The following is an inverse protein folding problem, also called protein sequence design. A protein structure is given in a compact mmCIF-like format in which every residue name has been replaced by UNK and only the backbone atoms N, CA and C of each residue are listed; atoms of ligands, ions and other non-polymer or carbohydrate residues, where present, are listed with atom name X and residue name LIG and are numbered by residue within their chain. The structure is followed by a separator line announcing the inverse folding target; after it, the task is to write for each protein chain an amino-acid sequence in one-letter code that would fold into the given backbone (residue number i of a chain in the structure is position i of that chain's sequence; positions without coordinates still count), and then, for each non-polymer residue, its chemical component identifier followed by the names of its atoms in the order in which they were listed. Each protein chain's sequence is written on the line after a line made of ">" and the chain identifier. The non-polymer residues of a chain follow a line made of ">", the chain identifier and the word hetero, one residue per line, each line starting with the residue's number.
data_IF_600058052694
#
_entry.id   IF_600058052694
#
_cell.length_a   1.000
_cell.length_b   1.000
_cell.length_c   1.000
_cell.angle_alpha   90.00
_cell.angle_beta   90.00
_cell.angle_gamma   90.00
#
_symmetry.space_group_name_H-M   'P 1'
#
loop_
_entity.id
_entity.type
_entity.pdbx_description
1 polymer ?
#
# COMPACT_ATOMS: atom_id res chain seq x y z
N UNK A 1 16.49 9.40 31.72
CA UNK A 1 16.97 11.22 31.41
C UNK A 1 15.91 11.30 30.39
N UNK A 2 15.85 12.85 30.31
CA UNK A 2 14.68 13.26 29.12
C UNK A 2 14.79 13.06 27.88
N UNK A 3 13.77 12.60 27.33
CA UNK A 3 13.42 13.23 26.46
C UNK A 3 12.06 13.46 25.75
N UNK A 4 11.99 14.77 26.12
CA UNK A 4 10.89 15.62 25.45
C UNK A 4 10.72 15.77 24.12
N UNK A 5 10.03 14.79 23.27
CA UNK A 5 10.00 14.87 22.07
C UNK A 5 8.79 16.11 21.70
N UNK A 6 9.49 17.07 21.10
CA UNK A 6 8.40 18.60 20.76
C UNK A 6 8.10 18.21 19.35
N UNK A 7 6.87 18.01 19.26
CA UNK A 7 5.96 17.65 18.25
C UNK A 7 5.24 18.87 17.81
N UNK A 8 6.24 19.89 17.23
CA UNK A 8 5.84 21.09 16.46
C UNK A 8 4.56 20.50 15.33
N UNK A 9 3.20 21.32 15.68
CA UNK A 9 2.67 21.12 14.54
C UNK A 9 2.93 22.73 14.09
N UNK A 10 2.80 22.65 12.62
CA UNK A 10 3.12 23.89 11.68
C UNK A 10 2.09 24.27 11.36
N UNK A 11 1.42 25.18 11.51
CA UNK A 11 0.45 25.82 10.94
C UNK A 11 1.08 26.35 9.18
N UNK A 12 0.38 26.43 8.00
CA UNK A 12 0.69 27.18 7.21
C UNK A 12 -0.16 28.60 7.13
N UNK A 13 -0.48 29.31 7.25
CA UNK A 13 -1.09 29.84 7.32
C UNK A 13 -1.30 30.59 5.34
N UNK A 14 -1.82 30.98 4.82
CA UNK A 14 -2.34 31.67 3.49
C UNK A 14 -3.47 32.95 3.57
N UNK A 15 -2.83 34.33 4.02
CA UNK A 15 -4.11 35.47 3.74
C UNK A 15 -4.19 35.89 2.22
N UNK A 16 -5.09 35.80 1.87
CA UNK A 16 -5.44 37.61 1.22
C UNK A 16 -4.87 37.96 0.09
N UNK A 17 -6.25 37.94 -0.90
CA UNK A 17 -5.68 38.55 -2.21
C UNK A 17 -7.05 38.57 -3.24
N UNK A 18 -8.34 39.69 -2.65
CA UNK A 18 -9.27 40.16 -3.24
C UNK A 18 -9.57 40.98 -4.28
N UNK A 19 -9.32 40.50 -5.42
CA UNK A 19 -9.19 42.25 -6.54
C UNK A 19 -10.84 42.07 -7.22
N UNK A 20 -11.35 42.88 -6.63
CA UNK A 20 -13.04 43.99 -7.07
C UNK A 20 -12.09 44.32 -8.47
N UNK A 21 -13.24 44.12 -9.59
CA UNK A 21 -12.72 44.71 -11.02
C UNK A 21 -14.41 44.70 -11.82
N UNK A 22 -14.95 45.80 -11.65
CA UNK A 22 -16.33 45.45 -12.47
C UNK A 22 -16.75 46.48 -13.37
N UNK A 23 -17.43 46.54 -14.49
CA UNK A 23 -17.77 47.16 -15.52
C UNK A 23 -16.81 48.44 -16.80
N UNK A 24 -16.92 48.24 -17.82
CA UNK A 24 -18.01 49.10 -18.96
C UNK A 24 -18.00 48.83 -20.33
N UNK A 25 -18.89 48.87 -20.88
CA UNK A 25 -19.58 48.85 -22.36
C UNK A 25 -19.54 50.02 -23.35
N UNK A 26 -19.38 49.59 -24.57
CA UNK A 26 -19.89 50.09 -25.87
C UNK A 26 -18.85 51.60 -26.32
N UNK A 27 -18.93 51.59 -27.87
CA UNK A 27 -19.66 51.41 -28.93
C UNK A 27 -19.40 51.05 -30.28
N UNK A 28 -20.11 51.14 -31.41
CA UNK A 28 -20.06 49.91 -32.61
C UNK A 28 -19.14 51.20 -33.54
N UNK A 29 -18.49 49.73 -34.56
CA UNK A 29 -18.94 49.69 -36.14
C UNK A 29 -17.75 50.67 -36.85
N UNK A 30 -16.33 49.83 -37.56
CA UNK A 30 -16.54 49.94 -39.02
C UNK A 30 -16.24 48.96 -39.77
N UNK A 31 -17.04 48.43 -40.94
CA UNK A 31 -16.90 47.79 -41.91
C UNK A 31 -15.69 47.62 -42.53
N UNK A 32 -14.91 46.19 -42.63
CA UNK A 32 -13.92 45.43 -43.20
C UNK A 32 -14.52 44.47 -44.38
N UNK A 33 -13.52 44.57 -45.75
CA UNK A 33 -13.95 43.69 -46.56
C UNK A 33 -14.39 42.13 -46.16
N UNK A 34 -14.61 41.59 -47.21
CA UNK A 34 -15.38 40.08 -47.54
C UNK A 34 -14.18 39.21 -47.43
N UNK A 35 -13.95 38.79 -46.12
CA UNK A 35 -12.47 37.88 -45.92
C UNK A 35 -13.73 36.36 -46.22
N UNK A 36 -12.95 35.88 -47.00
CA UNK A 36 -13.01 34.55 -46.98
C UNK A 36 -13.34 33.37 -45.72
N UNK A 37 -14.52 32.74 -45.68
CA UNK A 37 -15.15 31.85 -44.92
C UNK A 37 -14.13 30.84 -44.88
N UNK A 38 -12.86 30.09 -44.16
CA UNK A 38 -12.40 29.21 -43.65
C UNK A 38 -13.15 28.72 -42.30
N UNK A 39 -13.90 27.32 -42.41
CA UNK A 39 -14.85 26.69 -41.48
C UNK A 39 -13.38 26.52 -40.53
N UNK A 40 -13.36 27.25 -39.17
CA UNK A 40 -12.28 26.95 -38.50
C UNK A 40 -13.17 26.17 -37.45
N UNK A 41 -12.98 25.04 -36.88
CA UNK A 41 -13.09 23.78 -36.42
C UNK A 41 -12.59 24.27 -34.95
N UNK A 42 -13.38 25.22 -34.06
CA UNK A 42 -12.86 25.54 -32.67
C UNK A 42 -13.28 24.12 -31.86
N UNK A 43 -11.49 23.78 -31.58
CA UNK A 43 -11.39 22.60 -30.41
C UNK A 43 -11.86 23.07 -29.32
N UNK A 44 -13.01 22.95 -28.63
CA UNK A 44 -13.06 23.09 -27.27
C UNK A 44 -11.84 22.77 -26.50
N UNK A 45 -10.94 23.18 -25.97
CA UNK A 45 -9.87 22.32 -25.34
C UNK A 45 -10.33 22.18 -24.04
N UNK A 46 -10.61 20.62 -23.55
CA UNK A 46 -10.82 20.15 -22.68
C UNK A 46 -9.94 20.71 -21.48
N UNK A 47 -10.80 20.76 -20.12
CA UNK A 47 -10.27 21.16 -18.77
C UNK A 47 -8.70 20.74 -18.74
N UNK A 48 -7.92 20.82 -18.27
CA UNK A 48 -6.24 20.28 -17.74
C UNK A 48 -6.57 19.20 -16.85
N UNK A 49 -6.72 18.09 -17.38
CA UNK A 49 -6.72 16.55 -16.06
C UNK A 49 -5.44 16.60 -15.76
N UNK A 50 -5.30 16.92 -14.34
CA UNK A 50 -4.46 16.66 -13.53
C UNK A 50 -4.33 15.12 -13.26
N UNK A 51 -3.18 14.94 -14.11
CA UNK A 51 -3.06 13.29 -14.25
C UNK A 51 -1.75 13.42 -13.40
N UNK A 52 -2.35 12.99 -11.86
CA UNK A 52 -1.41 12.37 -10.78
C UNK A 52 -0.76 11.63 -11.46
N UNK A 53 0.74 11.76 -11.81
CA UNK A 53 1.52 10.80 -12.45
C UNK A 53 1.60 9.88 -11.18
N UNK A 54 2.05 8.49 -11.30
CA UNK A 54 2.34 7.44 -10.26
C UNK A 54 3.61 7.64 -9.94
N UNK A 55 3.51 7.50 -8.43
CA UNK A 55 5.23 7.48 -8.00
C UNK A 55 6.05 6.98 -8.48
N UNK A 56 7.12 7.32 -8.89
CA UNK A 56 8.57 7.15 -9.56
C UNK A 56 9.40 5.72 -8.21
N UNK A 57 9.72 4.68 -8.48
CA UNK A 57 10.91 4.31 -7.70
C UNK A 57 12.18 4.89 -7.64
N UNK A 58 12.69 5.06 -6.48
CA UNK A 58 14.03 6.25 -6.04
C UNK A 58 15.15 5.57 -6.60
N UNK A 59 15.75 6.29 -7.18
CA UNK A 59 17.48 5.65 -7.84
C UNK A 59 18.25 5.40 -6.42
N UNK A 60 17.64 6.23 -5.33
CA UNK A 60 18.97 6.43 -3.91
C UNK A 60 17.97 6.05 -2.70
N UNK A 61 17.45 4.62 -3.12
CA UNK A 61 16.88 4.05 -1.85
C UNK A 61 16.95 1.93 -2.30
N UNK A 62 17.13 1.56 -1.31
CA UNK A 62 17.75 -0.21 -1.77
C UNK A 62 16.63 -0.80 -1.11
N UNK A 63 16.76 -2.10 -0.48
CA UNK A 63 16.06 -2.90 0.83
C UNK A 63 15.83 -2.58 1.84
N UNK A 64 16.89 -1.54 2.47
CA UNK A 64 16.31 -0.76 3.91
C UNK A 64 15.85 0.68 3.49
N UNK A 65 15.24 1.12 2.34
CA UNK A 65 14.81 2.51 2.34
C UNK A 65 16.14 3.28 1.87
N UNK A 66 16.22 4.30 1.98
CA UNK A 66 16.96 5.77 1.33
C UNK A 66 18.38 6.06 2.07
N UNK A 67 19.43 5.70 1.47
CA UNK A 67 21.29 5.46 1.67
C UNK A 67 21.40 6.74 1.69
N UNK A 68 20.70 7.80 1.40
CA UNK A 68 21.35 9.57 1.17
C UNK A 68 20.84 10.26 2.80
N UNK A 69 19.45 9.66 3.40
CA UNK A 69 19.35 10.53 4.76
C UNK A 69 19.97 10.57 5.67
N UNK A 70 21.21 9.92 5.81
CA UNK A 70 21.97 9.54 6.83
C UNK A 70 21.14 8.09 7.89
N UNK A 71 20.85 8.94 9.24
CA UNK A 71 20.33 8.04 10.31
C UNK A 71 18.68 8.14 10.10
N UNK A 72 17.97 9.10 8.80
CA UNK A 72 16.70 8.93 8.98
C UNK A 72 15.98 8.18 7.71
N UNK A 73 14.83 7.55 7.50
CA UNK A 73 14.06 7.00 6.55
C UNK A 73 14.61 5.79 5.99
N UNK A 74 15.50 5.26 6.58
CA UNK A 74 16.51 4.11 6.72
C UNK A 74 15.94 3.33 7.49
N UNK A 75 15.78 1.61 7.70
CA UNK A 75 15.91 0.74 8.56
C UNK A 75 16.96 0.35 9.18
N UNK A 76 16.95 -0.16 10.21
CA UNK A 76 18.06 -0.16 11.39
C UNK A 76 18.57 -1.38 10.94
N UNK A 77 20.16 -1.84 11.05
CA UNK A 77 20.68 -2.94 11.05
C UNK A 77 20.45 -3.57 9.62
N UNK A 78 20.13 -5.09 9.50
CA UNK A 78 19.14 -5.74 8.36
C UNK A 78 17.95 -5.80 7.85
N UNK A 79 17.23 -4.64 8.90
CA UNK A 79 15.58 -4.74 8.66
C UNK A 79 15.23 -4.03 7.58
N UNK A 80 14.09 -4.81 6.82
CA UNK A 80 13.55 -4.62 5.70
C UNK A 80 12.99 -3.72 5.59
N UNK A 81 12.76 -2.71 4.37
CA UNK A 81 11.63 -1.76 4.65
C UNK A 81 10.49 -2.53 3.79
N UNK A 82 9.33 -2.02 4.67
CA UNK A 82 7.77 -2.36 3.87
C UNK A 82 7.45 -1.38 3.38
N UNK A 83 8.00 -0.15 3.44
CA UNK A 83 7.59 1.16 2.72
C UNK A 83 9.02 2.35 2.40
N UNK A 84 8.74 2.48 1.58
CA UNK A 84 9.71 3.96 1.23
C UNK A 84 9.09 5.17 0.68
N UNK A 85 8.98 6.31 1.12
CA UNK A 85 8.35 7.03 0.23
C UNK A 85 9.15 8.14 0.55
N UNK A 86 9.23 9.19 -0.73
CA UNK A 86 9.55 10.34 -0.69
C UNK A 86 8.63 11.24 -1.11
N UNK A 87 8.32 12.73 -0.90
CA UNK A 87 7.27 13.48 -1.13
C UNK A 87 8.50 15.12 -1.51
N UNK A 88 7.79 16.07 -1.61
CA UNK A 88 8.56 17.07 -1.48
C UNK A 88 8.93 17.87 -0.30
N UNK A 89 8.99 17.26 0.80
CA UNK A 89 9.21 17.70 2.30
C UNK A 89 9.24 16.92 3.41
N UNK A 90 9.51 15.37 2.88
CA UNK A 90 9.86 14.39 3.75
C UNK A 90 10.25 13.10 3.04
N UNK A 91 11.40 12.49 3.53
CA UNK A 91 11.42 11.14 3.25
C UNK A 91 10.81 10.29 4.49
N UNK A 92 10.35 8.55 4.21
CA UNK A 92 9.83 8.14 4.75
C UNK A 92 10.15 6.80 4.63
N UNK A 93 10.14 5.91 5.84
CA UNK A 93 9.87 4.49 5.83
C UNK A 93 9.21 3.89 6.93
N UNK A 94 8.73 2.66 6.36
CA UNK A 94 7.87 1.67 7.11
C UNK A 94 8.95 0.62 7.24
N UNK A 95 9.64 0.28 8.31
CA UNK A 95 10.30 -0.84 8.28
C UNK A 95 9.57 -1.95 9.04
N UNK A 96 10.28 -3.39 8.99
CA UNK A 96 10.11 -4.66 9.28
C UNK A 96 11.19 -5.22 10.12
N UNK A 97 11.12 -5.88 11.46
CA UNK A 97 12.21 -6.41 12.18
C UNK A 97 12.25 -7.96 11.55
N UNK A 98 13.22 -8.41 11.64
CA UNK A 98 13.06 -10.44 11.53
C UNK A 98 12.43 -10.98 12.58
N UNK A 99 11.19 -10.04 13.77
CA UNK A 99 10.36 -10.98 14.49
C UNK A 99 9.18 -10.13 13.43
N UNK A 100 9.03 -9.44 12.66
CA UNK A 100 7.33 -9.19 12.37
C UNK A 100 7.49 -8.19 12.85
N UNK A 101 7.87 -7.03 13.72
CA UNK A 101 7.40 -5.86 14.35
C UNK A 101 7.82 -4.46 13.08
N UNK A 102 6.77 -3.73 13.31
CA UNK A 102 6.64 -2.75 12.69
C UNK A 102 7.23 -1.31 12.99
N UNK A 103 7.68 -0.51 12.31
CA UNK A 103 8.44 0.64 13.04
C UNK A 103 8.47 1.78 12.12
N UNK A 104 8.65 2.68 12.23
CA UNK A 104 8.75 4.07 11.01
C UNK A 104 9.58 4.72 12.04
N UNK A 105 10.24 5.44 10.77
CA UNK A 105 11.14 6.36 10.56
C UNK A 105 11.39 7.29 9.47
N UNK A 106 11.18 8.49 9.79
CA UNK A 106 10.75 9.64 9.54
C UNK A 106 12.38 10.82 9.05
N UNK A 107 12.27 11.50 8.04
CA UNK A 107 13.36 12.56 7.77
C UNK A 107 12.42 13.29 6.85
N UNK A 108 12.92 14.78 7.78
CA UNK A 108 12.19 16.38 7.64
C UNK A 108 13.41 16.99 6.53
N UNK A 109 13.05 17.43 5.22
CA UNK A 109 13.59 17.54 3.83
C UNK A 109 14.28 19.10 4.63
N UNK A 110 13.59 20.01 5.07
CA UNK A 110 13.65 21.20 5.70
C UNK A 110 14.78 21.45 6.49
N UNK A 111 15.11 20.84 7.59
CA UNK A 111 16.02 20.47 8.89
C UNK A 111 17.04 19.59 9.18
N UNK A 112 16.78 18.39 8.30
CA UNK A 112 17.24 17.39 8.33
C UNK A 112 16.73 16.41 9.95
N UNK A 113 15.44 17.11 10.49
CA UNK A 113 14.98 16.43 11.85
C UNK A 113 14.09 15.10 11.37
N UNK A 114 15.08 14.13 12.48
CA UNK A 114 14.65 12.56 11.87
C UNK A 114 13.49 12.32 13.25
N UNK A 115 12.57 11.44 13.00
CA UNK A 115 11.90 10.72 14.17
C UNK A 115 11.50 9.35 13.64
N UNK A 116 11.54 8.50 15.07
CA UNK A 116 11.38 7.09 15.48
C UNK A 116 10.13 6.70 15.77
N UNK A 117 9.62 5.56 15.21
CA UNK A 117 7.97 5.34 16.11
C UNK A 117 8.08 3.96 15.75
N UNK A 118 7.38 3.35 17.15
CA UNK A 118 7.31 1.83 16.90
C UNK A 118 6.34 0.94 17.52
N UNK A 119 5.41 2.40 17.42
CA UNK A 119 3.65 2.02 17.13
C UNK A 119 3.21 1.83 16.27
N UNK A 120 3.30 1.11 15.42
CA UNK A 120 3.07 1.20 13.95
C UNK A 120 1.60 -0.29 13.44
N UNK A 121 0.77 0.42 12.86
CA UNK A 121 -0.46 -0.60 12.72
C UNK A 121 -0.42 -0.81 11.10
N UNK A 122 -1.01 -1.59 10.12
CA UNK A 122 -1.16 -2.04 8.84
C UNK A 122 -2.42 -1.93 9.32
N UNK A 123 -2.87 -1.13 7.69
CA UNK A 123 -4.10 -1.01 7.41
C UNK A 123 -4.25 -1.17 5.99
N UNK A 124 -6.19 -1.39 5.35
CA UNK A 124 -5.91 -1.76 4.18
C UNK A 124 -5.31 0.03 3.14
N UNK A 125 -4.13 -0.63 2.57
CA UNK A 125 -3.61 0.74 1.44
C UNK A 125 -2.55 0.97 1.86
N UNK A 126 -2.32 1.01 3.14
CA UNK A 126 -0.62 1.87 4.31
C UNK A 126 -0.38 0.72 5.67
N UNK A 127 0.04 2.43 6.10
CA UNK A 127 0.39 1.84 7.68
C UNK A 127 -0.03 3.53 8.21
N UNK A 128 -0.14 3.05 9.62
CA UNK A 128 -0.46 3.82 10.96
C UNK A 128 0.74 4.08 11.41
N UNK A 129 1.23 4.79 11.67
CA UNK A 129 2.14 5.03 13.34
C UNK A 129 1.86 6.11 14.26
N UNK A 130 2.03 6.01 15.54
CA UNK A 130 0.96 6.78 16.90
C UNK A 130 2.32 7.49 17.06
N UNK A 131 2.34 8.25 17.76
CA UNK A 131 3.25 9.41 18.30
C UNK A 131 2.73 9.19 19.77
N UNK A 132 2.71 8.55 20.74
CA UNK A 132 2.06 8.55 21.75
C UNK A 132 2.86 9.05 22.97
N UNK A 133 2.93 10.24 23.88
CA UNK A 133 1.03 10.67 24.12
C UNK A 133 0.92 12.01 23.27
N UNK A 134 1.37 12.35 22.43
CA UNK A 134 1.01 13.41 21.62
C UNK A 134 -0.52 13.29 21.15
N UNK A 135 -0.82 12.15 20.59
CA UNK A 135 -2.26 11.71 19.98
C UNK A 135 -1.70 12.24 18.61
N UNK A 136 -0.48 12.16 18.17
CA UNK A 136 -0.54 12.15 16.71
C UNK A 136 -0.33 10.95 15.74
N UNK A 137 -0.98 10.95 14.82
CA UNK A 137 -1.25 9.57 13.28
C UNK A 137 -0.33 9.93 12.52
N UNK A 138 0.44 9.32 11.79
CA UNK A 138 1.28 9.36 10.76
C UNK A 138 0.56 7.94 9.97
N UNK A 139 0.16 9.03 8.84
CA UNK A 139 -1.01 7.87 8.10
C UNK A 139 0.17 7.76 6.72
N UNK A 140 0.74 6.52 6.44
CA UNK A 140 0.78 6.25 5.26
C UNK A 140 0.44 5.36 4.31
N UNK A 141 0.28 6.01 3.12
CA UNK A 141 -0.31 5.04 1.68
C UNK A 141 0.44 5.44 0.57
N UNK A 142 0.14 4.71 -0.21
CA UNK A 142 0.97 4.91 -1.32
C UNK A 142 0.70 6.23 -2.03
N UNK A 143 -0.37 7.04 -1.88
CA UNK A 143 -0.76 8.10 -2.56
C UNK A 143 -0.01 9.08 -1.66
N UNK A 144 0.67 9.14 -0.62
CA UNK A 144 1.08 10.38 -0.03
C UNK A 144 1.39 9.78 1.82
N UNK A 145 1.57 10.98 2.87
CA UNK A 145 1.31 11.07 3.55
C UNK A 145 0.88 12.62 4.67
N UNK A 146 0.26 11.45 5.56
CA UNK A 146 -0.84 12.53 6.32
C UNK A 146 0.08 12.52 7.94
N UNK A 147 -0.04 13.57 8.21
CA UNK A 147 -0.60 14.19 9.77
C UNK A 147 -1.31 14.13 10.52
N UNK A 148 -2.13 13.56 10.81
CA UNK A 148 -3.50 13.95 11.77
C UNK A 148 -2.81 14.41 13.40
N UNK A 149 -2.86 15.46 13.95
CA UNK A 149 -2.61 15.90 15.09
C UNK A 149 -3.85 16.31 15.89
N UNK A 150 -4.42 15.46 17.16
CA UNK A 150 -5.90 15.00 18.15
C UNK A 150 -6.78 15.61 17.00
N UNK A 151 -7.00 14.99 15.83
CA UNK A 151 -8.12 14.37 15.31
C UNK A 151 -7.62 15.31 13.53
N UNK A 152 -7.29 16.16 13.68
CA UNK A 152 -6.56 17.06 12.60
C UNK A 152 -6.28 17.06 11.71
N UNK A 153 -5.94 16.62 10.19
CA UNK A 153 -5.31 16.71 9.41
C UNK A 153 -4.23 17.84 9.27
N UNK A 154 -3.11 18.03 9.80
CA UNK A 154 -2.25 18.94 9.89
C UNK A 154 -1.33 19.13 8.69
N UNK A 155 -0.76 18.67 7.97
CA UNK A 155 -0.39 17.49 7.10
C UNK A 155 -0.19 17.47 6.31
N UNK A 156 -0.56 17.29 4.76
CA UNK A 156 -0.98 16.13 3.71
C UNK A 156 -0.48 16.63 2.90
N UNK A 157 0.69 15.94 2.84
CA UNK A 157 1.85 15.45 1.10
C UNK A 157 1.86 14.79 0.07
N UNK A 158 1.65 14.52 -0.97
CA UNK A 158 1.45 13.66 -2.15
C UNK A 158 3.24 12.72 -1.97
N UNK A 159 2.88 11.46 -2.21
CA UNK A 159 4.14 11.26 -3.00
C UNK A 159 4.50 11.52 -4.41
N UNK A 160 6.23 11.61 -4.17
CA UNK A 160 6.78 11.96 -5.07
C UNK A 160 7.88 10.70 -6.25
N UNK A 161 7.99 10.10 -4.74
CA UNK A 161 8.48 8.35 -5.14
C UNK A 161 8.75 7.37 -4.23
N UNK A 162 8.07 5.90 -4.54
CA UNK A 162 7.37 5.04 -3.64
C UNK A 162 8.00 3.99 -4.02
N UNK A 163 8.72 3.18 -3.01
CA UNK A 163 8.92 1.80 -3.55
C UNK A 163 8.08 0.98 -2.53
N UNK A 164 8.04 -0.58 -3.26
CA UNK A 164 7.60 -1.40 -2.93
C UNK A 164 8.14 -2.00 -1.15
N UNK A 165 7.45 -2.72 -0.82
CA UNK A 165 7.96 -3.20 0.31
C UNK A 165 8.86 -4.54 0.23
N UNK A 166 9.98 -4.53 -0.89
CA UNK A 166 11.14 -4.92 -1.24
C UNK A 166 11.60 -4.80 -2.88
N UNK A 167 12.42 -4.15 -3.05
CA UNK A 167 12.74 -3.95 -4.19
C UNK A 167 13.68 -5.30 -5.01
N UNK A 168 13.86 -5.42 -6.70
CA UNK A 168 14.20 -6.57 -7.28
C UNK A 168 13.48 -7.81 -7.22
N UNK A 169 12.39 -8.57 -7.75
CA UNK A 169 12.74 -8.31 -9.48
C UNK A 169 11.73 -7.77 -10.33
N UNK A 170 12.60 -7.62 -11.11
CA UNK A 170 12.19 -6.79 -12.47
C UNK A 170 11.42 -8.60 -13.70
N UNK A 171 10.08 -7.39 -14.63
CA UNK A 171 9.45 -7.92 -14.42
C UNK A 171 8.98 -9.62 -14.65
N UNK A 172 7.66 -9.73 -13.73
CA UNK A 172 7.18 -10.92 -14.15
C UNK A 172 6.19 -10.08 -14.63
N UNK A 173 5.35 -10.13 -16.06
CA UNK A 173 4.61 -9.65 -16.80
C UNK A 173 3.33 -9.95 -15.80
N UNK A 174 2.89 -8.81 -14.73
CA UNK A 174 1.43 -8.89 -13.99
C UNK A 174 0.10 -8.57 -14.84
N UNK A 175 0.23 -9.85 -15.77
CA UNK A 175 -1.05 -10.22 -15.95
C UNK A 175 -1.54 -11.11 -14.51
N UNK A 176 -2.54 -11.11 -14.08
CA UNK A 176 -3.25 -11.81 -13.30
C UNK A 176 -3.49 -11.67 -11.69
N UNK A 177 -4.17 -11.26 -11.16
CA UNK A 177 -4.72 -11.46 -9.54
C UNK A 177 -5.63 -12.09 -10.57
N UNK A 178 -5.84 -12.96 -10.82
CA UNK A 178 -7.05 -14.47 -11.08
C UNK A 178 -6.34 -15.51 -10.30
N UNK A 179 -5.25 -15.60 -9.61
CA UNK A 179 -4.66 -17.29 -8.99
C UNK A 179 -5.51 -17.32 -7.82
N UNK A 180 -6.08 -18.33 -8.07
CA UNK A 180 -6.79 -18.97 -6.69
C UNK A 180 -6.73 -19.95 -6.30
N UNK A 181 -7.64 -20.61 -4.58
CA UNK A 181 -6.72 -21.49 -3.95
C UNK A 181 -7.67 -22.66 -4.82
N UNK A 182 -7.51 -23.63 -5.55
CA UNK A 182 -7.65 -24.72 -6.12
C UNK A 182 -9.03 -24.76 -6.35
N UNK A 183 -10.21 -25.66 -5.89
CA UNK A 183 -11.49 -25.46 -6.31
C UNK A 183 -12.43 -25.69 -5.60
N UNK A 184 -13.48 -24.98 -5.32
CA UNK A 184 -14.45 -25.46 -4.63
C UNK A 184 -15.53 -26.66 -5.15
N UNK A 185 -15.21 -26.77 -6.09
CA UNK A 185 -15.71 -28.38 -6.73
C UNK A 185 -15.30 -29.37 -6.24
N UNK A 186 -15.53 -30.17 -5.25
CA UNK A 186 -15.08 -31.28 -4.33
C UNK A 186 -15.36 -31.13 -2.75
N UNK A 187 -14.30 -30.10 -2.13
CA UNK A 187 -15.24 -30.13 -0.89
C UNK A 187 -16.21 -29.75 -0.12
N UNK A 188 -17.54 -30.33 -0.88
CA UNK A 188 -18.52 -30.09 0.20
C UNK A 188 -19.13 -28.49 0.01
N UNK A 189 -20.56 -28.25 0.54
CA UNK A 189 -20.83 -27.12 0.35
C UNK A 189 -20.49 -25.94 1.24
N UNK A 190 -20.23 -26.41 2.48
CA UNK A 190 -19.13 -25.75 4.07
C UNK A 190 -18.53 -25.31 3.67
N UNK A 191 -17.33 -25.87 2.66
CA UNK A 191 -16.20 -25.18 2.27
C UNK A 191 -15.77 -24.10 2.08
N UNK A 192 -14.44 -23.46 2.71
CA UNK A 192 -14.28 -21.67 2.39
C UNK A 192 -13.01 -21.80 2.24
N UNK A 193 -12.70 -20.83 1.46
CA UNK A 193 -11.54 -20.65 1.51
C UNK A 193 -10.89 -20.86 0.08
N UNK A 194 -11.14 -21.95 -1.09
CA UNK A 194 -11.26 -22.57 -1.92
C UNK A 194 -11.95 -21.86 -2.93
N UNK A 195 -11.26 -22.18 -4.47
CA UNK A 195 -11.61 -20.74 -5.29
C UNK A 195 -11.52 -19.30 -4.93
N UNK A 196 -10.97 -18.83 -3.83
CA UNK A 196 -10.84 -17.54 -3.70
C UNK A 196 -9.18 -17.15 -3.79
N UNK A 197 -9.19 -16.38 -4.00
CA UNK A 197 -7.85 -15.48 -4.04
C UNK A 197 -7.18 -15.24 -2.53
N UNK A 198 -6.24 -15.23 -2.03
CA UNK A 198 -5.55 -15.07 -0.89
C UNK A 198 -6.05 -15.25 0.40
N UNK A 199 -7.04 -16.98 0.70
CA UNK A 199 -8.13 -16.93 1.76
C UNK A 199 -7.53 -16.72 2.90
N UNK A 200 -8.34 -15.96 3.82
CA UNK A 200 -7.80 -15.83 4.92
C UNK A 200 -8.25 -16.68 5.80
N UNK A 201 -9.28 -17.56 5.53
CA UNK A 201 -9.95 -18.95 6.07
C UNK A 201 -9.64 -20.14 5.14
N UNK A 202 -9.21 -21.27 5.68
CA UNK A 202 -9.19 -22.62 4.49
C UNK A 202 -10.11 -23.37 5.75
N UNK A 203 -11.70 -23.73 5.04
CA UNK A 203 -12.13 -24.64 6.02
C UNK A 203 -12.76 -26.28 5.57
N UNK A 204 -13.09 -27.01 5.53
CA UNK A 204 -14.00 -28.21 5.01
C UNK A 204 -15.31 -28.31 5.84
N UNK A 205 -15.43 -27.42 6.36
CA UNK A 205 -17.00 -27.15 7.32
C UNK A 205 -17.26 -27.80 9.05
N UNK A 206 -15.67 -27.74 9.33
CA UNK A 206 -15.88 -28.53 10.35
C UNK A 206 -14.78 -27.75 11.22
N UNK A 207 -14.53 -27.45 12.55
CA UNK A 207 -13.49 -26.74 13.24
C UNK A 207 -11.95 -27.52 13.04
N UNK A 208 -11.95 -29.11 13.28
CA UNK A 208 -10.82 -29.86 13.12
C UNK A 208 -10.24 -29.88 12.02
N UNK A 209 -10.79 -29.27 11.13
CA UNK A 209 -10.42 -29.27 9.14
C UNK A 209 -10.32 -27.16 8.96
N UNK A 210 -10.58 -26.80 9.86
CA UNK A 210 -10.43 -25.58 9.97
C UNK A 210 -9.02 -24.27 10.31
N UNK A 211 -8.22 -23.60 9.15
CA UNK A 211 -7.08 -23.11 9.62
C UNK A 211 -7.72 -21.34 9.12
N UNK A 212 -7.26 -21.02 10.06
CA UNK A 212 -7.81 -19.17 10.46
C UNK A 212 -6.85 -18.26 10.45
N UNK A 213 -7.13 -17.00 10.04
CA UNK A 213 -6.28 -15.75 10.23
C UNK A 213 -5.09 -16.36 8.74
N UNK A 214 -5.09 -16.68 8.09
CA UNK A 214 -4.41 -17.42 7.11
C UNK A 214 -3.37 -15.61 6.47
N UNK A 215 -1.90 -15.97 6.61
CA UNK A 215 -1.32 -14.29 6.01
C UNK A 215 -0.71 -15.01 4.69
N UNK A 216 -0.92 -15.23 3.46
CA UNK A 216 0.09 -15.69 2.46
C UNK A 216 1.23 -14.37 2.03
N UNK A 217 2.27 -15.11 1.53
CA UNK A 217 3.62 -14.23 1.31
C UNK A 217 3.58 -15.04 -0.25
N UNK A 218 3.86 -14.37 -1.22
CA UNK A 218 4.01 -14.81 -2.63
C UNK A 218 3.27 -15.30 -3.38
N UNK A 219 2.26 -14.95 -3.09
CA UNK A 219 1.05 -15.11 -3.55
C UNK A 219 0.72 -14.91 -5.57
N UNK A 220 0.03 -15.67 -6.38
CA UNK A 220 0.36 -15.33 -7.66
C UNK A 220 1.84 -16.03 -8.37
N UNK A 221 2.76 -16.21 -7.71
CA UNK A 221 4.32 -16.56 -7.86
C UNK A 221 3.93 -18.68 -7.92
N UNK A 222 5.09 -19.02 -8.47
CA UNK A 222 5.00 -20.78 -8.64
C UNK A 222 4.74 -21.03 -7.27
N UNK A 223 5.19 -20.47 -6.34
CA UNK A 223 4.82 -21.09 -4.68
C UNK A 223 4.30 -20.14 -3.97
N UNK A 224 3.62 -19.99 -3.37
CA UNK A 224 3.22 -19.50 -2.03
C UNK A 224 2.86 -20.05 -0.81
N UNK A 225 3.73 -19.38 0.05
CA UNK A 225 3.91 -19.38 1.50
C UNK A 225 2.76 -18.64 2.65
N UNK A 226 1.89 -19.63 3.47
CA UNK A 226 1.30 -19.41 4.34
C UNK A 226 1.79 -19.42 5.53
N UNK A 227 0.76 -18.81 7.11
CA UNK A 227 0.76 -19.64 7.88
C UNK A 227 -0.71 -19.04 8.82
N UNK A 228 -1.26 -19.89 9.10
CA UNK A 228 -2.41 -19.62 10.30
C UNK A 228 -2.81 -20.51 11.44
N UNK A 229 -3.44 -20.19 11.48
CA UNK A 229 -4.35 -20.65 13.14
C UNK A 229 -5.55 -21.98 13.02
N UNK A 230 -4.93 -23.02 13.34
CA UNK A 230 -6.01 -24.13 13.39
C UNK A 230 -7.07 -24.38 14.53
N UNK A 231 -8.50 -24.15 13.99
CA UNK A 231 -9.31 -23.88 15.04
C UNK A 231 -9.00 -25.27 15.90
N UNK A 232 -9.05 -25.19 17.39
CA UNK A 232 -9.23 -25.67 18.50
C UNK A 232 -10.60 -25.41 19.65
N UNK A 233 -11.35 -26.15 20.25
CA UNK A 233 -12.59 -26.11 21.00
C UNK A 233 -11.83 -25.38 22.32
N UNK A 234 -10.72 -25.72 23.06
CA UNK A 234 -10.25 -25.63 23.95
C UNK A 234 -8.81 -25.40 24.05
N UNK A 235 -7.74 -24.41 24.72
CA UNK A 235 -6.40 -24.26 24.84
C UNK A 235 -5.96 -23.20 23.52
N UNK A 236 -4.84 -23.45 23.23
CA UNK A 236 -4.11 -22.53 22.11
C UNK A 236 -3.92 -23.05 20.66
N UNK A 237 -4.59 -22.02 19.83
CA UNK A 237 -4.65 -22.46 18.46
C UNK A 237 -3.47 -22.94 18.07
N UNK A 238 -3.21 -24.25 17.69
CA UNK A 238 -2.10 -24.73 16.60
C UNK A 238 -1.44 -23.72 15.57
N UNK A 239 -0.50 -23.34 15.29
CA UNK A 239 0.28 -22.93 14.04
C UNK A 239 0.46 -23.99 13.11
N UNK A 240 -0.16 -23.34 11.83
CA UNK A 240 0.20 -24.30 10.26
C UNK A 240 0.84 -23.49 9.79
N UNK A 241 2.05 -23.63 8.93
CA UNK A 241 2.71 -23.61 7.82
C UNK A 241 1.82 -23.91 6.49
N UNK A 242 1.80 -23.16 5.52
CA UNK A 242 0.89 -23.78 4.45
C UNK A 242 1.78 -23.33 3.49
N UNK A 243 1.64 -24.77 1.97
CA UNK A 243 2.64 -23.76 0.47
C UNK A 243 1.50 -24.36 -0.77
N UNK A 244 1.15 -23.18 -1.27
CA UNK A 244 0.40 -23.38 -2.09
C UNK A 244 1.20 -23.61 -3.06
N UNK A 245 1.09 -24.35 -4.44
CA UNK A 245 1.98 -24.89 -5.56
C UNK A 245 1.18 -25.29 -6.76
N UNK A 246 2.29 -25.42 -7.87
CA UNK A 246 1.83 -25.67 -8.89
C UNK A 246 0.03 -25.21 -9.79
N UNK A 247 1.08 -24.13 -9.60
CA UNK A 247 -0.16 -22.88 -10.75
C UNK A 247 -0.63 -23.76 -11.89
N UNK A 248 -2.06 -23.98 -12.03
CA UNK A 248 -2.72 -24.26 -13.09
C UNK A 248 -4.11 -24.11 -13.24
N UNK A 249 -5.03 -24.78 -14.28
CA UNK A 249 -6.13 -24.74 -14.73
C UNK A 249 -7.26 -25.66 -13.72
N UNK A 250 -8.03 -25.07 -12.79
CA UNK A 250 -9.01 -26.05 -12.13
C UNK A 250 -10.33 -25.61 -12.11
N UNK A 251 -11.33 -26.46 -13.15
CA UNK A 251 -12.06 -25.92 -13.74
C UNK A 251 -12.62 -24.87 -14.46
N UNK A 252 -11.51 -24.28 -15.35
CA UNK A 252 -11.34 -23.54 -16.11
C UNK A 252 -10.68 -22.26 -15.70
N UNK A 253 -10.47 -21.72 -14.04
CA UNK A 253 -9.76 -20.95 -13.39
C UNK A 253 -8.24 -21.27 -12.80
N UNK A 254 -7.89 -20.12 -13.44
CA UNK A 254 -6.52 -20.39 -12.57
C UNK A 254 -6.44 -20.68 -11.20
N UNK A 255 -5.39 -21.37 -10.77
CA UNK A 255 -5.34 -21.99 -9.50
C UNK A 255 -4.21 -22.01 -8.53
N UNK A 256 -3.79 -22.17 -7.83
CA UNK A 256 -2.55 -23.22 -7.19
C UNK A 256 -3.66 -25.00 -7.30
N UNK A 257 -2.74 -25.88 -7.71
CA UNK A 257 -3.34 -26.68 -7.20
C UNK A 257 -3.27 -27.85 -6.37
N UNK A 258 -1.72 -27.34 -6.05
CA UNK A 258 -1.60 -28.29 -4.66
C UNK A 258 -1.50 -27.63 -3.46
N UNK A 259 -1.78 -27.93 -2.28
CA UNK A 259 -1.64 -27.48 -1.07
C UNK A 259 -1.04 -28.63 0.36
N UNK A 260 0.41 -28.11 0.52
CA UNK A 260 1.04 -28.53 1.88
C UNK A 260 0.77 -27.97 3.29
N UNK A 261 0.10 -28.62 3.88
CA UNK A 261 -0.47 -28.19 5.27
C UNK A 261 0.89 -28.76 6.68
N UNK A 262 1.81 -27.72 6.77
CA UNK A 262 3.00 -28.31 7.72
C UNK A 262 3.94 -29.30 6.89
N UNK A 263 4.35 -30.44 8.03
CA UNK A 263 5.21 -31.34 7.28
C UNK A 263 3.99 -32.48 6.23
N UNK A 264 3.01 -32.21 6.36
CA UNK A 264 1.88 -33.62 5.81
C UNK A 264 2.34 -33.35 4.33
N UNK A 265 2.06 -34.22 3.19
CA UNK A 265 2.45 -34.84 2.20
C UNK A 265 1.86 -33.26 1.31
N UNK A 266 1.85 -32.98 0.35
CA UNK A 266 1.02 -31.68 -0.60
C UNK A 266 -0.21 -32.71 -1.09
N UNK A 267 -1.39 -32.05 -0.95
CA UNK A 267 -2.88 -32.64 -1.54
C UNK A 267 -2.95 -32.37 -2.93
N UNK A 268 -3.80 -32.85 -3.67
CA UNK A 268 -4.44 -31.96 -4.83
C UNK A 268 -5.25 -31.25 -4.17
N UNK A 269 -5.36 -29.86 -4.59
CA UNK A 269 -6.97 -29.46 -4.19
C UNK A 269 -7.99 -28.93 -4.98
N UNK A 270 -7.96 -29.42 -6.62
CA UNK A 270 -8.24 -29.10 -7.67
C UNK A 270 -9.50 -30.24 -7.83
N UNK A 271 -9.05 -31.22 -6.65
CA UNK A 271 -10.07 -33.12 -7.61
C UNK A 271 -10.24 -33.39 -6.48
N UNK A 272 -10.61 -32.48 -5.25
CA UNK A 272 -10.83 -33.53 -3.95
C UNK A 272 -12.62 -34.17 -4.45
#
# INVERSE_FOLDING_TARGET
>A
MRNVAVAIAFLGAALGGLLVGCSSAGPFRTAGPPSTVTVRHTVTAAPPTITNAAPSSASDADAHGFFVFGEGARCLGDDNAEMYMRTEKSALVVCRSETNDLYYRGYRMSDGATIDLYDVYRQPGGFVAVNAPDNARYVITRDGFQLIQNGTVVLNESAVEVGPEQGVQAPVTQAASMVVLGSTSGVGPDARGYGTEQPAVISMGSCPNAISQIVWRDWGASVAHGSGLGCVQTGQPPRYALVASDIGMCQGVLAYRTLQISTNPPQDICHW
#
